data_IF_410411660340
#
_entry.id   IF_410411660340
#
_cell.length_a   1.000
_cell.length_b   1.000
_cell.length_c   1.000
_cell.angle_alpha   90.00
_cell.angle_beta   90.00
_cell.angle_gamma   90.00
#
_symmetry.space_group_name_H-M   'P 1'
#
loop_
_entity.id
_entity.type
_entity.pdbx_description
1 polymer ?
#
# COMPACT_ATOMS: atom_id res chain seq x y z
N UNK A 1 5.04 34.56 -26.00
CA UNK A 1 3.91 33.77 -25.29
C UNK A 1 5.14 32.39 -24.78
N UNK A 2 5.13 33.14 -23.15
CA UNK A 2 6.38 32.06 -21.86
C UNK A 2 4.97 31.31 -21.84
N UNK A 3 4.07 30.09 -22.30
CA UNK A 3 3.09 29.44 -21.52
C UNK A 3 4.09 28.93 -20.49
N UNK A 4 3.75 28.95 -18.98
CA UNK A 4 4.05 28.32 -18.23
C UNK A 4 3.22 27.22 -17.42
N UNK A 5 3.55 25.92 -18.44
CA UNK A 5 2.85 24.97 -18.58
C UNK A 5 3.14 24.58 -17.11
N UNK A 6 2.03 25.13 -16.06
CA UNK A 6 2.77 24.24 -15.01
C UNK A 6 1.94 23.08 -14.31
N UNK A 7 2.33 21.88 -14.76
CA UNK A 7 2.17 20.72 -15.15
C UNK A 7 2.01 20.09 -13.20
N UNK A 8 0.72 20.90 -12.61
CA UNK A 8 0.15 20.36 -11.53
C UNK A 8 0.33 18.98 -11.05
N UNK A 9 1.60 18.37 -10.73
CA UNK A 9 1.43 16.75 -10.61
C UNK A 9 0.66 16.47 -9.31
N UNK A 10 0.21 17.48 -8.71
CA UNK A 10 -0.69 17.25 -7.49
C UNK A 10 -2.00 17.46 -8.26
N UNK A 11 -2.79 17.97 -9.73
CA UNK A 11 -3.82 17.65 -10.17
C UNK A 11 -4.16 17.20 -10.76
N UNK A 12 -3.17 15.41 -11.32
CA UNK A 12 -3.34 14.70 -12.26
C UNK A 12 -3.56 13.88 -10.96
N UNK A 13 -3.28 13.43 -9.81
CA UNK A 13 -3.06 12.82 -8.85
C UNK A 13 -5.05 13.05 -8.27
N UNK A 14 -5.50 11.31 -8.34
CA UNK A 14 -6.70 11.00 -8.11
C UNK A 14 -6.64 11.13 -6.24
N UNK A 15 -6.58 12.28 -5.61
CA UNK A 15 -7.11 12.40 -4.68
C UNK A 15 -8.38 11.46 -3.36
N UNK A 16 -8.98 11.30 -4.41
CA UNK A 16 -10.27 10.48 -4.28
C UNK A 16 -9.56 9.24 -3.78
N UNK A 17 -9.46 8.96 -4.49
CA UNK A 17 -9.00 7.20 -4.70
C UNK A 17 -7.93 6.89 -3.34
N UNK A 18 -7.04 7.79 -3.12
CA UNK A 18 -6.38 8.20 -1.70
C UNK A 18 -7.33 8.37 -0.48
N UNK A 19 -8.13 9.05 -0.61
CA UNK A 19 -8.87 8.88 0.41
C UNK A 19 -10.05 7.77 0.74
N UNK A 20 -10.13 7.35 -0.18
CA UNK A 20 -11.21 5.61 -0.24
C UNK A 20 -10.09 4.69 0.51
N UNK A 21 -8.48 4.92 0.17
CA UNK A 21 -7.80 3.98 0.03
C UNK A 21 -7.15 4.18 1.85
N UNK A 22 -7.21 5.10 2.60
CA UNK A 22 -6.96 5.32 3.76
C UNK A 22 -8.04 5.18 4.56
N UNK A 23 -9.43 5.12 4.19
CA UNK A 23 -10.21 4.59 5.27
C UNK A 23 -10.67 3.23 4.92
N UNK A 24 -10.71 2.69 3.93
CA UNK A 24 -10.26 0.74 3.68
C UNK A 24 -9.17 1.09 4.83
N UNK A 25 -8.09 1.32 4.79
CA UNK A 25 -7.07 0.62 5.82
C UNK A 25 -7.40 1.11 7.59
N UNK A 26 -8.01 1.83 7.49
CA UNK A 26 -8.51 2.11 9.10
C UNK A 26 -9.60 1.13 9.67
N UNK A 27 -10.38 0.86 8.40
CA UNK A 27 -12.00 -0.04 8.71
C UNK A 27 -11.31 -1.41 8.94
N UNK A 28 -10.38 -1.77 7.80
CA UNK A 28 -9.14 -3.19 7.75
C UNK A 28 -8.90 -3.45 8.69
N UNK A 29 -7.89 -1.95 9.66
CA UNK A 29 -7.39 -2.42 10.75
C UNK A 29 -7.94 -2.61 12.32
N UNK A 30 -9.65 -1.88 11.92
CA UNK A 30 -10.45 -2.18 13.01
C UNK A 30 -10.81 -3.58 13.28
N UNK A 31 -11.00 -4.28 12.13
CA UNK A 31 -11.12 -5.46 11.86
C UNK A 31 -10.48 -6.62 12.23
N UNK A 32 -9.06 -6.33 12.75
CA UNK A 32 -8.35 -7.31 13.04
C UNK A 32 -7.86 -6.83 14.40
N UNK A 33 -8.23 -5.81 15.05
CA UNK A 33 -7.86 -5.37 16.02
C UNK A 33 -9.45 -6.14 16.85
N UNK A 34 -10.10 -6.25 16.26
CA UNK A 34 -11.78 -6.67 16.81
C UNK A 34 -11.61 -7.95 17.06
N UNK A 35 -10.95 -8.44 15.87
CA UNK A 35 -11.13 -9.95 15.85
C UNK A 35 -10.52 -10.83 17.03
N UNK A 36 -9.12 -9.98 17.30
CA UNK A 36 -8.03 -10.58 18.07
C UNK A 36 -7.85 -9.64 19.65
N UNK A 37 -9.27 -9.54 19.72
CA UNK A 37 -9.39 -8.78 21.18
C UNK A 37 -9.13 -9.70 22.24
N UNK A 38 -7.90 -10.00 23.39
CA UNK A 38 -8.15 -10.90 24.10
C UNK A 38 -8.11 -9.85 25.24
N UNK A 39 -8.66 -10.69 25.98
CA UNK A 39 -9.09 -9.36 27.54
C UNK A 39 -8.27 -10.07 28.08
N UNK A 40 -6.75 -9.81 28.33
CA UNK A 40 -5.67 -10.46 29.14
C UNK A 40 -4.32 -9.50 28.65
N UNK A 41 -3.94 -8.65 29.43
CA UNK A 41 -2.28 -7.82 28.82
C UNK A 41 -2.04 -8.52 28.03
N UNK A 42 -1.42 -7.36 26.72
CA UNK A 42 -0.50 -6.33 26.49
C UNK A 42 -1.18 -5.52 25.35
N UNK A 43 -0.02 -4.45 25.75
CA UNK A 43 -0.52 -3.49 24.67
C UNK A 43 -0.76 -3.63 23.34
N UNK A 44 -1.68 -2.11 22.93
CA UNK A 44 -2.12 -2.13 21.46
C UNK A 44 -0.48 -2.12 20.87
N UNK A 45 0.25 -1.54 21.19
CA UNK A 45 1.41 -1.74 20.42
C UNK A 45 2.87 -2.63 21.32
N UNK A 46 2.31 -3.77 21.57
CA UNK A 46 2.82 -5.46 21.67
C UNK A 46 3.47 -5.55 20.15
N UNK A 47 4.24 -5.76 20.08
CA UNK A 47 5.21 -6.53 18.71
C UNK A 47 4.76 -7.78 18.68
N UNK A 48 4.36 -8.25 19.85
CA UNK A 48 4.23 -9.82 19.87
C UNK A 48 2.98 -9.97 19.15
N UNK A 49 1.45 -9.59 18.99
CA UNK A 49 0.19 -9.74 19.33
C UNK A 49 -0.05 -10.25 17.89
N UNK A 50 -1.13 -10.51 17.03
CA UNK A 50 -1.61 -10.62 15.71
C UNK A 50 -1.71 -8.98 15.33
N UNK A 51 -2.35 -8.32 16.01
CA UNK A 51 -3.09 -7.30 15.57
C UNK A 51 -1.47 -5.98 15.10
N UNK A 52 -0.54 -6.31 16.29
CA UNK A 52 0.83 -5.73 16.22
C UNK A 52 1.51 -5.94 14.82
N UNK A 53 1.63 -7.02 14.42
CA UNK A 53 2.09 -7.37 13.24
C UNK A 53 1.50 -6.82 11.61
N UNK A 54 -0.01 -6.59 11.93
CA UNK A 54 -0.31 -6.48 11.34
C UNK A 54 -0.17 -4.67 10.70
N UNK A 55 0.04 -4.17 11.98
CA UNK A 55 0.09 -2.03 11.32
C UNK A 55 1.42 -2.12 10.76
N UNK A 56 2.67 -2.98 11.41
CA UNK A 56 3.89 -3.20 10.50
C UNK A 56 3.68 -3.45 8.99
N UNK A 57 2.96 -4.18 8.86
CA UNK A 57 2.37 -4.31 7.35
C UNK A 57 1.82 -3.63 6.66
N UNK A 58 0.77 -2.78 7.41
CA UNK A 58 0.47 -2.06 6.70
C UNK A 58 1.07 -0.49 7.04
N UNK A 59 2.20 -0.45 7.49
CA UNK A 59 2.96 0.89 7.51
C UNK A 59 4.21 0.73 6.06
N UNK A 60 4.53 -0.41 6.10
CA UNK A 60 5.66 -1.11 4.88
C UNK A 60 4.62 -1.16 3.58
N UNK A 61 3.40 -0.96 3.50
CA UNK A 61 2.38 -1.10 2.43
C UNK A 61 2.17 0.53 2.13
N UNK A 62 2.34 0.98 2.86
CA UNK A 62 2.30 2.59 2.85
C UNK A 62 3.35 3.40 2.35
N UNK A 63 4.63 3.09 2.57
CA UNK A 63 5.66 3.11 2.28
C UNK A 63 6.32 2.86 0.82
N UNK A 64 5.53 1.44 0.70
CA UNK A 64 6.00 0.77 -0.71
C UNK A 64 4.53 1.88 -2.21
N UNK A 65 3.58 1.55 -1.49
CA UNK A 65 2.87 2.45 -2.28
C UNK A 65 3.19 4.03 -2.26
N UNK A 66 3.44 4.97 -1.66
CA UNK A 66 4.58 6.36 -1.67
C UNK A 66 5.40 5.79 -2.71
N UNK A 67 6.48 4.59 -2.57
CA UNK A 67 7.36 4.39 -3.87
C UNK A 67 7.17 4.06 -5.34
N UNK A 68 5.69 3.61 -4.84
CA UNK A 68 4.88 3.16 -6.26
C UNK A 68 4.54 4.34 -7.13
N UNK A 69 3.93 5.44 -6.13
CA UNK A 69 3.39 7.30 -6.64
C UNK A 69 4.88 7.82 -7.67
N UNK A 70 6.03 7.71 -7.03
CA UNK A 70 6.88 8.47 -7.63
C UNK A 70 7.55 8.11 -8.54
N UNK A 71 7.08 6.78 -8.97
CA UNK A 71 8.30 5.89 -10.04
C UNK A 71 7.51 6.29 -11.36
N UNK A 72 8.49 6.74 -12.18
CA UNK A 72 7.86 7.15 -13.43
C UNK A 72 6.92 5.93 -14.49
N UNK A 73 5.71 6.38 -15.21
CA UNK A 73 5.15 5.28 -15.79
C UNK A 73 6.44 4.24 -16.99
N UNK A 74 7.18 4.77 -16.83
CA UNK A 74 8.43 3.92 -17.83
C UNK A 74 8.82 2.92 -17.39
N UNK A 75 8.89 2.55 -15.86
CA UNK A 75 9.56 1.54 -15.00
C UNK A 75 8.48 0.68 -15.12
N UNK A 76 7.38 1.02 -14.98
CA UNK A 76 5.95 0.00 -15.09
C UNK A 76 6.30 -0.84 -15.98
N UNK A 77 5.95 0.14 -17.33
CA UNK A 77 6.22 -0.58 -18.77
C UNK A 77 7.09 -1.75 -18.77
N UNK A 78 8.61 -1.45 -18.54
CA UNK A 78 9.93 -2.18 -18.85
C UNK A 78 9.40 -3.43 -17.53
N UNK A 79 9.12 -3.19 -16.34
CA UNK A 79 9.11 -4.50 -15.37
C UNK A 79 7.82 -4.96 -15.59
N UNK A 80 6.51 -4.72 -16.18
CA UNK A 80 5.31 -5.67 -16.76
C UNK A 80 5.38 -6.99 -16.83
N UNK A 81 6.19 -7.37 -18.24
CA UNK A 81 6.63 -8.33 -19.06
C UNK A 81 7.40 -8.93 -18.03
N UNK A 82 8.62 -8.55 -17.54
CA UNK A 82 9.48 -9.27 -16.42
C UNK A 82 8.30 -10.20 -15.70
N UNK A 83 7.82 -9.43 -14.50
CA UNK A 83 6.94 -9.64 -13.25
C UNK A 83 5.48 -10.78 -13.97
N UNK A 84 5.03 -10.31 -15.44
CA UNK A 84 4.50 -11.40 -15.90
C UNK A 84 4.94 -13.06 -15.59
N UNK A 85 6.04 -12.68 -16.73
CA UNK A 85 6.84 -14.35 -16.56
C UNK A 85 7.33 -14.64 -15.35
N UNK A 86 7.85 -14.45 -14.53
CA UNK A 86 7.80 -14.46 -13.39
C UNK A 86 6.52 -14.91 -12.28
N UNK A 87 5.43 -14.08 -12.68
CA UNK A 87 4.47 -14.68 -12.51
C UNK A 87 3.72 -16.13 -12.96
N UNK A 88 3.83 -16.53 -14.18
CA UNK A 88 3.85 -17.64 -14.60
C UNK A 88 4.72 -18.76 -14.16
N UNK A 89 6.00 -18.59 -14.26
CA UNK A 89 6.96 -19.62 -13.91
C UNK A 89 6.21 -19.74 -12.49
N UNK A 90 5.95 -19.51 -11.52
CA UNK A 90 5.47 -19.12 -10.12
C UNK A 90 4.36 -20.17 -10.06
N UNK A 91 3.60 -19.67 -11.41
CA UNK A 91 2.41 -20.26 -11.13
C UNK A 91 2.26 -21.69 -11.41
N UNK A 92 3.55 -22.14 -12.45
CA UNK A 92 3.89 -23.15 -13.06
C UNK A 92 4.37 -24.49 -12.12
N UNK A 93 5.41 -23.84 -10.98
CA UNK A 93 6.03 -24.25 -10.04
C UNK A 93 5.05 -24.67 -8.88
N UNK A 94 3.67 -24.07 -8.65
CA UNK A 94 3.45 -24.68 -7.36
C UNK A 94 2.28 -25.36 -7.77
#
# INVERSE_FOLDING_TARGET
MLSSRNTNLWRTTDWLTIGIYLILVIIGWLSVCGASYDFGETGVWDYSTRSGKQLIWIIISFGVGFVLLMLEDRFYDMFSYIVYVVMILLLIIT
#
